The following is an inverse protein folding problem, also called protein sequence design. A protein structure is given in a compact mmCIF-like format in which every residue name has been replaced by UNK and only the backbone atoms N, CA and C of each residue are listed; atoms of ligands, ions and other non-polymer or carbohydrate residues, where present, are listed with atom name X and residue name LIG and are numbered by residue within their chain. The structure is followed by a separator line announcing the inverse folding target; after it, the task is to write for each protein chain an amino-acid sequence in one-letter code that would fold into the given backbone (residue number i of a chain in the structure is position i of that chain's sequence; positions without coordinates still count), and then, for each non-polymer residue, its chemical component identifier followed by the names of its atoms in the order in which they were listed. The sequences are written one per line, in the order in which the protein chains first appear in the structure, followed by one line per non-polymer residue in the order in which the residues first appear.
data_IF_057431281553
#
_entry.id   IF_057431281553
#
_cell.length_a   1.000
_cell.length_b   1.000
_cell.length_c   1.000
_cell.angle_alpha   90.00
_cell.angle_beta   90.00
_cell.angle_gamma   90.00
#
_symmetry.space_group_name_H-M   'P 1'
#
loop_
_entity.id
_entity.type
_entity.pdbx_description
1 polymer ?
#
# COMPACT_ATOMS: atom_id res chain seq x y z
N UNK A 1 18.06 -57.50 -37.34
CA UNK A 1 16.94 -57.48 -36.69
C UNK A 1 17.29 -55.87 -35.61
N UNK A 2 16.21 -55.24 -35.98
CA UNK A 2 16.16 -53.57 -36.17
C UNK A 2 15.01 -53.55 -35.03
N UNK A 3 15.13 -52.72 -34.14
CA UNK A 3 14.16 -53.24 -32.87
C UNK A 3 13.78 -51.47 -32.94
N UNK A 4 12.57 -51.51 -33.19
CA UNK A 4 11.74 -50.03 -32.87
C UNK A 4 11.48 -49.87 -31.47
N UNK A 5 11.93 -48.43 -30.73
CA UNK A 5 11.80 -48.24 -29.82
C UNK A 5 10.65 -47.16 -30.37
N UNK A 6 9.30 -47.54 -29.87
CA UNK A 6 8.06 -46.53 -30.02
C UNK A 6 8.26 -45.57 -28.21
N UNK A 7 8.35 -44.50 -28.90
CA UNK A 7 8.13 -43.18 -27.83
C UNK A 7 6.64 -43.26 -27.89
N UNK A 8 6.26 -43.69 -26.56
CA UNK A 8 4.85 -43.03 -26.42
C UNK A 8 4.47 -41.64 -25.89
N UNK A 9 4.27 -40.97 -26.28
CA UNK A 9 3.96 -39.37 -26.29
C UNK A 9 2.55 -39.14 -25.23
N UNK A 10 2.43 -39.65 -23.70
CA UNK A 10 1.68 -39.00 -22.94
C UNK A 10 1.40 -37.59 -22.86
N UNK A 11 0.53 -37.72 -23.30
CA UNK A 11 -0.18 -36.23 -23.20
C UNK A 11 -0.98 -35.97 -22.02
N UNK A 12 -0.43 -35.89 -20.82
CA UNK A 12 -1.14 -35.33 -19.48
C UNK A 12 -2.29 -33.98 -19.82
N UNK A 13 -3.31 -33.45 -20.12
CA UNK A 13 -3.73 -32.54 -20.16
C UNK A 13 -4.57 -32.91 -18.38
N UNK A 14 -4.14 -32.64 -17.44
CA UNK A 14 -4.32 -32.47 -16.43
C UNK A 14 -5.11 -30.93 -15.82
N UNK A 15 -5.92 -30.38 -16.05
CA UNK A 15 -6.50 -29.00 -15.68
C UNK A 15 -6.27 -29.58 -14.05
N UNK A 16 -5.02 -28.57 -13.23
CA UNK A 16 -5.32 -28.80 -12.28
C UNK A 16 -5.70 -27.20 -11.83
N UNK A 17 -7.43 -27.19 -11.72
CA UNK A 17 -8.01 -25.99 -10.90
C UNK A 17 -7.77 -25.87 -9.19
N UNK A 18 -6.48 -25.28 -8.44
CA UNK A 18 -5.82 -24.96 -7.84
C UNK A 18 -6.94 -24.10 -7.59
N UNK A 19 -8.41 -24.09 -6.79
CA UNK A 19 -9.22 -22.68 -6.37
C UNK A 19 -8.34 -22.62 -5.19
N UNK A 20 -7.09 -22.04 -4.68
CA UNK A 20 -6.62 -21.56 -3.60
C UNK A 20 -7.57 -20.52 -2.70
N UNK A 21 -8.21 -21.34 -1.46
CA UNK A 21 -8.81 -21.02 -0.81
C UNK A 21 -7.47 -20.54 0.40
N UNK A 22 -7.85 -19.19 0.83
CA UNK A 22 -7.00 -18.90 1.67
C UNK A 22 -7.45 -19.00 3.23
N UNK A 23 -7.14 -19.63 4.38
CA UNK A 23 -7.85 -19.73 5.56
C UNK A 23 -7.36 -19.21 6.45
N UNK A 24 -7.73 -18.30 7.28
CA UNK A 24 -7.67 -17.76 8.26
C UNK A 24 -7.56 -18.20 9.36
N UNK A 25 -6.49 -17.43 10.09
CA UNK A 25 -6.82 -18.33 12.05
C UNK A 25 -8.14 -18.65 12.44
N UNK A 26 -8.70 -17.63 12.35
CA UNK A 26 -10.13 -17.46 12.63
C UNK A 26 -11.24 -18.78 12.04
N UNK A 27 -10.74 -19.02 10.99
CA UNK A 27 -11.73 -20.64 10.49
C UNK A 27 -12.76 -20.02 9.35
N UNK A 28 -12.43 -18.81 8.59
CA UNK A 28 -13.09 -18.06 8.13
C UNK A 28 -12.47 -18.33 6.72
N UNK A 29 -13.20 -18.91 5.70
CA UNK A 29 -12.75 -19.36 4.28
C UNK A 29 -13.13 -17.82 3.34
N UNK A 30 -12.11 -17.31 3.06
CA UNK A 30 -12.39 -15.92 1.85
C UNK A 30 -11.78 -16.62 0.53
N UNK A 31 -12.50 -16.60 -0.61
CA UNK A 31 -11.71 -16.59 -1.71
C UNK A 31 -11.51 -15.46 -2.26
N UNK A 32 -10.24 -15.35 -1.95
CA UNK A 32 -9.37 -13.96 -1.84
C UNK A 32 -9.25 -13.73 -3.81
N UNK A 33 -10.51 -12.55 -4.76
CA UNK A 33 -10.30 -12.48 -5.92
C UNK A 33 -8.81 -12.61 -6.57
N UNK A 34 -7.53 -12.42 -5.79
CA UNK A 34 -6.14 -12.75 -6.15
C UNK A 34 -6.11 -13.84 -6.48
N UNK A 35 -6.73 -15.09 -5.81
CA UNK A 35 -6.05 -16.73 -5.94
C UNK A 35 -6.98 -16.76 -7.46
N UNK A 36 -7.74 -15.80 -7.98
CA UNK A 36 -8.83 -16.08 -9.23
C UNK A 36 -8.26 -15.90 -10.36
N UNK A 37 -7.37 -14.77 -10.33
CA UNK A 37 -6.80 -14.07 -11.45
C UNK A 37 -5.10 -13.83 -11.12
N UNK A 38 -4.55 -14.10 -9.90
CA UNK A 38 -3.38 -13.84 -9.51
C UNK A 38 -2.34 -14.63 -9.60
N UNK A 39 -2.32 -16.26 -9.89
CA UNK A 39 -1.72 -17.51 -9.65
C UNK A 39 -0.98 -17.64 -10.81
N UNK A 40 -1.89 -17.49 -11.30
CA UNK A 40 -1.07 -17.94 -13.01
C UNK A 40 -0.38 -16.69 -14.15
N UNK A 41 -0.50 -15.47 -13.53
CA UNK A 41 0.26 -14.42 -14.07
C UNK A 41 2.01 -14.11 -13.45
N UNK A 42 2.08 -14.20 -12.04
CA UNK A 42 2.95 -13.96 -11.00
C UNK A 42 4.01 -15.10 -11.16
N UNK A 43 3.84 -16.36 -11.25
CA UNK A 43 4.54 -17.39 -11.87
C UNK A 43 5.25 -17.58 -12.98
N UNK A 44 4.27 -17.29 -13.84
CA UNK A 44 5.05 -17.19 -15.74
C UNK A 44 6.02 -16.09 -15.52
N UNK A 45 5.87 -14.84 -15.03
CA UNK A 45 6.68 -13.90 -15.08
C UNK A 45 7.78 -13.91 -14.29
N UNK A 46 7.73 -14.20 -13.34
CA UNK A 46 8.88 -15.14 -12.11
C UNK A 46 9.88 -15.41 -12.69
N UNK A 47 9.46 -16.83 -13.50
CA UNK A 47 9.97 -17.54 -14.42
C UNK A 47 10.73 -17.09 -15.76
N UNK A 48 10.45 -15.84 -16.05
CA UNK A 48 10.92 -15.43 -16.95
C UNK A 48 11.65 -14.39 -16.60
N UNK A 49 11.52 -13.65 -15.46
CA UNK A 49 12.36 -12.75 -14.67
C UNK A 49 13.59 -13.34 -14.55
N UNK A 50 13.69 -14.61 -13.90
CA UNK A 50 14.74 -14.98 -13.56
C UNK A 50 16.02 -16.02 -15.00
N UNK A 51 15.04 -16.30 -15.84
CA UNK A 51 15.72 -16.58 -16.69
C UNK A 51 16.46 -15.70 -17.88
N UNK A 52 16.23 -14.60 -17.46
CA UNK A 52 16.92 -13.28 -18.06
C UNK A 52 17.92 -12.39 -17.35
N UNK A 53 17.15 -12.32 -15.86
CA UNK A 53 17.62 -11.24 -15.43
C UNK A 53 18.54 -11.66 -13.91
N UNK A 54 18.24 -12.91 -13.62
CA UNK A 54 18.62 -13.84 -12.23
C UNK A 54 17.55 -14.06 -11.39
N UNK A 55 18.00 -13.69 -9.76
CA UNK A 55 17.18 -13.58 -8.71
C UNK A 55 16.43 -12.14 -8.55
N UNK A 56 17.54 -11.34 -8.93
CA UNK A 56 16.52 -9.72 -8.65
C UNK A 56 15.76 -9.89 -9.88
N UNK A 57 15.93 -10.05 -11.23
CA UNK A 57 15.17 -10.17 -12.24
C UNK A 57 13.51 -10.98 -11.47
N UNK A 58 13.74 -11.80 -11.42
CA UNK A 58 12.56 -12.36 -11.00
C UNK A 58 11.47 -11.87 -10.34
N UNK A 59 12.27 -11.18 -8.96
CA UNK A 59 11.67 -10.80 -7.62
C UNK A 59 11.06 -9.35 -8.45
N UNK A 60 12.09 -8.79 -9.24
CA UNK A 60 11.10 -7.57 -9.36
C UNK A 60 9.90 -7.34 -10.75
N UNK A 61 9.91 -8.76 -11.36
CA UNK A 61 9.26 -9.16 -12.36
C UNK A 61 7.99 -9.61 -12.33
N UNK A 62 8.37 -10.56 -11.00
CA UNK A 62 7.02 -11.27 -10.29
C UNK A 62 6.30 -9.96 -9.72
N UNK A 63 6.95 -8.74 -8.57
CA UNK A 63 6.54 -7.58 -8.75
C UNK A 63 5.07 -7.08 -9.66
N UNK A 64 6.15 -6.68 -11.17
CA UNK A 64 5.62 -6.05 -12.05
C UNK A 64 4.24 -6.97 -12.38
N UNK A 65 4.47 -7.90 -12.68
CA UNK A 65 3.22 -8.91 -13.50
C UNK A 65 2.38 -9.44 -12.21
N UNK A 66 2.96 -9.26 -10.98
CA UNK A 66 1.66 -9.47 -9.82
C UNK A 66 0.34 -8.27 -9.88
N UNK A 67 1.04 -6.66 -10.55
CA UNK A 67 0.63 -5.72 -10.38
C UNK A 67 -0.82 -6.08 -11.47
N UNK A 68 -0.11 -6.56 -12.61
CA UNK A 68 -0.59 -6.65 -14.36
C UNK A 68 -1.51 -7.94 -14.23
N UNK A 69 -1.29 -9.16 -13.64
CA UNK A 69 -1.67 -10.34 -13.59
C UNK A 69 -2.45 -10.29 -12.72
N UNK A 70 -2.64 -10.44 -11.51
CA UNK A 70 -3.13 -10.27 -10.23
C UNK A 70 -4.57 -8.84 -10.18
N UNK A 71 -4.46 -7.99 -11.27
CA UNK A 71 -4.67 -7.13 -11.23
C UNK A 71 -4.38 -5.75 -10.08
N UNK A 72 -4.19 -4.30 -10.23
CA UNK A 72 -4.44 -3.51 -9.42
C UNK A 72 -4.72 -3.70 -7.68
N UNK A 73 -5.18 -4.86 -7.47
CA UNK A 73 -5.98 -5.74 -6.16
C UNK A 73 -4.50 -6.16 -5.98
N UNK A 74 -3.88 -7.48 -6.36
CA UNK A 74 -3.18 -7.82 -5.90
C UNK A 74 -1.53 -7.45 -5.22
N UNK A 75 -1.49 -6.32 -5.98
CA UNK A 75 -0.50 -5.66 -5.85
C UNK A 75 -0.70 -4.63 -4.12
N UNK A 76 -1.63 -4.15 -4.43
CA UNK A 76 -1.88 -3.23 -2.93
C UNK A 76 -2.67 -4.05 -2.25
N UNK A 77 -3.17 -5.03 -2.32
CA UNK A 77 -2.95 -6.17 -1.41
C UNK A 77 -1.77 -6.70 -0.42
N UNK A 78 -0.62 -6.93 -1.22
CA UNK A 78 0.60 -7.11 -0.72
C UNK A 78 1.35 -6.47 -0.21
N UNK A 79 1.07 -4.96 -0.61
CA UNK A 79 1.61 -3.92 0.11
C UNK A 79 0.95 -3.29 1.36
N UNK A 80 -0.69 -3.35 1.78
CA UNK A 80 -0.93 -3.58 3.03
C UNK A 80 -0.78 -4.65 3.90
N UNK A 81 -0.53 -5.76 3.54
CA UNK A 81 0.10 -6.97 4.23
C UNK A 81 1.07 -6.29 4.79
N UNK A 82 2.36 -5.47 3.95
CA UNK A 82 3.84 -5.19 4.13
C UNK A 82 3.32 -4.21 5.55
N UNK A 83 2.50 -2.98 4.88
CA UNK A 83 2.42 -1.66 6.05
C UNK A 83 1.94 -2.65 6.94
N UNK A 84 0.69 -3.60 7.44
CA UNK A 84 0.13 -3.93 8.58
C UNK A 84 1.61 -4.36 9.55
N UNK A 85 2.13 -5.20 8.45
CA UNK A 85 3.31 -6.15 9.44
C UNK A 85 4.53 -5.25 10.14
N UNK A 86 4.60 -4.24 9.60
CA UNK A 86 5.79 -3.05 9.63
C UNK A 86 5.40 -1.84 11.05
N UNK A 87 3.87 -1.97 10.75
CA UNK A 87 2.84 -1.05 11.36
C UNK A 87 2.25 -1.27 12.78
N UNK A 88 2.57 -2.88 12.63
CA UNK A 88 1.50 -3.49 13.96
C UNK A 88 1.77 -2.67 15.57
N UNK A 89 2.96 -2.48 15.89
CA UNK A 89 4.03 -2.07 17.09
C UNK A 89 3.32 -0.71 16.93
N UNK A 90 2.97 -0.12 16.45
CA UNK A 90 2.64 1.63 16.65
C UNK A 90 1.10 1.98 16.46
N UNK A 91 0.71 3.27 16.63
CA UNK A 91 -0.41 3.58 16.47
C UNK A 91 -1.05 4.25 15.29
N UNK A 92 -0.45 3.63 14.64
CA UNK A 92 -1.02 4.41 13.29
C UNK A 92 -1.90 3.32 12.22
N UNK A 93 -3.34 3.75 12.23
CA UNK A 93 -4.13 2.78 11.39
C UNK A 93 -3.98 2.44 10.04
N UNK A 94 -3.90 1.48 9.55
CA UNK A 94 -3.96 0.94 8.50
C UNK A 94 -4.97 0.39 7.87
N UNK A 95 -5.87 1.17 7.11
CA UNK A 95 -7.31 1.01 6.62
C UNK A 95 -7.39 0.76 5.02
N UNK A 96 -8.43 -0.73 4.35
CA UNK A 96 -8.55 -0.69 2.96
C UNK A 96 -9.46 0.19 2.54
N UNK A 97 -9.56 0.93 1.56
CA UNK A 97 -11.13 1.13 1.21
C UNK A 97 -10.62 1.21 -0.81
N UNK A 98 -10.99 -0.29 -1.02
CA UNK A 98 -11.27 -0.75 -2.44
C UNK A 98 -9.52 -0.99 -2.57
N UNK A 99 -9.55 -0.03 -3.93
CA UNK A 99 -7.84 0.04 -4.49
C UNK A 99 -7.05 0.67 -3.47
N UNK A 100 -7.26 1.26 -2.53
CA UNK A 100 -6.81 2.57 -1.70
C UNK A 100 -5.95 1.97 -0.88
N UNK A 101 -5.34 2.08 -0.13
CA UNK A 101 -4.89 1.80 1.68
C UNK A 101 -4.39 3.47 2.14
N UNK A 102 -5.21 3.47 3.12
CA UNK A 102 -5.18 4.93 3.96
C UNK A 102 -4.43 4.45 5.33
N UNK A 103 -3.69 5.16 5.68
CA UNK A 103 -2.68 5.30 7.57
C UNK A 103 -2.98 6.59 7.71
N UNK A 104 -4.14 6.08 9.02
CA UNK A 104 -4.03 7.29 9.89
C UNK A 104 -3.22 7.06 11.35
N UNK A 105 -2.92 8.33 11.29
CA UNK A 105 -2.30 8.67 12.22
C UNK A 105 -2.72 10.16 12.75
N UNK A 106 -3.09 9.64 14.20
CA UNK A 106 -3.46 10.45 15.71
C UNK A 106 -2.53 11.94 15.84
N UNK A 107 -2.98 12.86 16.21
CA UNK A 107 -2.27 14.32 16.42
C UNK A 107 -1.05 13.77 17.74
N UNK A 108 -2.16 13.16 18.73
CA UNK A 108 -1.39 12.78 20.00
C UNK A 108 -0.05 11.64 20.27
N UNK A 109 0.00 11.23 19.37
CA UNK A 109 0.82 9.83 18.91
C UNK A 109 2.02 10.64 17.72
N UNK A 110 1.54 11.58 17.09
CA UNK A 110 2.51 11.90 15.84
C UNK A 110 3.00 13.33 16.46
N UNK A 111 2.40 14.05 16.71
CA UNK A 111 2.85 15.79 17.26
C UNK A 111 3.02 15.95 18.83
N UNK A 112 3.53 16.33 19.53
CA UNK A 112 2.96 17.34 21.00
C UNK A 112 2.13 18.35 20.49
N UNK A 113 1.43 18.74 21.82
CA UNK A 113 0.63 20.09 21.70
C UNK A 113 0.88 20.88 20.85
N UNK A 114 0.16 21.32 19.89
CA UNK A 114 -0.01 22.90 19.11
C UNK A 114 1.66 22.85 18.23
N UNK A 115 2.14 21.86 17.89
CA UNK A 115 3.52 21.49 17.06
C UNK A 115 3.14 20.77 15.76
N UNK A 116 3.79 20.88 15.15
CA UNK A 116 4.01 20.28 13.56
C UNK A 116 5.05 19.93 13.61
N UNK A 117 6.10 19.60 14.62
CA UNK A 117 7.32 18.74 14.71
C UNK A 117 7.00 16.92 15.40
N UNK A 118 7.62 16.34 14.40
CA UNK A 118 7.22 14.79 14.65
C UNK A 118 7.81 14.57 15.86
N UNK A 119 7.20 13.68 16.75
CA UNK A 119 8.07 13.18 17.77
C UNK A 119 8.47 11.62 17.05
N UNK A 120 9.35 11.19 18.49
CA UNK A 120 10.30 9.99 17.78
C UNK A 120 9.75 8.71 17.37
N UNK A 121 8.06 8.36 18.25
CA UNK A 121 6.80 7.79 17.59
C UNK A 121 6.90 7.55 16.71
N UNK A 122 6.35 8.53 16.05
CA UNK A 122 5.63 9.02 14.57
C UNK A 122 7.01 8.65 13.67
N UNK A 123 8.34 9.31 13.97
CA UNK A 123 9.37 9.12 13.21
C UNK A 123 9.79 7.60 12.95
N UNK A 124 9.94 6.41 14.09
CA UNK A 124 9.89 5.23 13.70
C UNK A 124 8.57 4.69 12.99
N UNK A 125 7.75 5.00 13.22
CA UNK A 125 6.31 4.40 12.41
C UNK A 125 6.34 4.88 11.24
N UNK A 126 7.00 5.99 10.39
CA UNK A 126 6.93 6.29 9.45
C UNK A 126 8.16 5.95 8.41
N UNK A 127 9.65 5.78 9.57
CA UNK A 127 10.75 5.21 9.04
C UNK A 127 10.47 3.97 8.34
N UNK A 128 9.47 2.98 9.30
CA UNK A 128 9.27 1.57 9.00
C UNK A 128 8.04 2.36 7.66
N UNK A 129 7.30 2.47 7.47
CA UNK A 129 5.62 2.74 5.97
C UNK A 129 7.01 3.14 5.02
N UNK A 130 7.83 3.98 5.42
CA UNK A 130 9.04 4.80 4.38
C UNK A 130 9.52 3.35 3.78
N UNK A 131 10.27 2.39 3.95
CA UNK A 131 10.45 1.12 3.71
C UNK A 131 9.61 0.34 2.92
N UNK A 132 7.90 0.19 3.37
CA UNK A 132 6.99 -0.40 2.44
C UNK A 132 6.87 0.54 0.71
N UNK A 133 6.70 1.82 1.35
CA UNK A 133 6.56 2.87 0.51
C UNK A 133 7.44 2.73 -0.99
N UNK A 134 9.19 2.50 -0.11
CA UNK A 134 10.08 2.18 -1.32
C UNK A 134 10.48 1.21 -2.36
N UNK A 135 9.67 0.38 -1.20
CA UNK A 135 9.97 -1.38 -1.97
C UNK A 135 8.62 -1.40 -3.48
N UNK A 136 7.79 -0.67 -2.90
CA UNK A 136 6.61 -0.35 -4.08
C UNK A 136 6.36 1.15 -4.41
N UNK A 137 6.96 1.51 -5.59
CA UNK A 137 7.18 2.37 -6.27
C UNK A 137 5.97 2.81 -6.91
N UNK A 138 5.26 1.81 -7.67
CA UNK A 138 3.60 2.54 -8.35
C UNK A 138 2.67 2.65 -7.83
N UNK A 139 3.02 3.66 -6.80
CA UNK A 139 1.63 3.92 -5.99
C UNK A 139 1.85 5.36 -5.52
N UNK A 140 1.51 6.74 -5.88
CA UNK A 140 0.99 8.08 -5.89
C UNK A 140 0.44 7.98 -3.96
N UNK A 141 0.81 8.41 -3.24
CA UNK A 141 0.50 9.34 -2.05
C UNK A 141 -0.14 10.62 -1.92
N UNK A 142 -1.43 10.64 -1.19
CA UNK A 142 -1.70 12.10 -0.64
C UNK A 142 -1.51 12.10 0.85
N UNK A 143 -1.16 13.11 0.98
CA UNK A 143 -0.99 13.43 2.60
C UNK A 143 -1.71 14.31 2.92
N UNK A 144 -3.43 14.30 3.93
CA UNK A 144 -4.29 15.13 4.03
C UNK A 144 -3.96 15.92 5.75
N UNK A 145 -3.45 16.68 5.92
CA UNK A 145 -3.19 17.14 7.40
C UNK A 145 -5.01 18.11 8.11
N UNK A 146 -5.38 16.98 9.11
CA UNK A 146 -6.83 17.79 9.53
C UNK A 146 -6.54 18.21 10.86
N UNK A 147 -7.20 19.38 11.63
CA UNK A 147 -7.58 19.76 12.82
C UNK A 147 -8.94 19.23 13.04
N UNK A 148 -9.27 19.56 14.62
CA UNK A 148 -10.81 19.81 15.14
C UNK A 148 -10.94 21.21 14.79
N UNK A 149 -12.43 21.66 15.03
CA UNK A 149 -12.92 22.74 15.07
C UNK A 149 -12.52 24.00 16.27
N UNK A 150 -11.56 23.57 16.66
CA UNK A 150 -10.97 24.76 18.33
C UNK A 150 -10.45 25.39 17.29
N UNK A 151 -10.49 27.03 17.34
CA UNK A 151 -9.89 28.37 16.97
C UNK A 151 -10.52 28.32 15.76
N UNK A 152 -9.78 29.55 14.79
CA UNK A 152 -10.12 29.91 13.63
C UNK A 152 -9.69 29.14 12.35
N UNK A 153 -10.35 29.25 11.39
CA UNK A 153 -9.45 27.99 10.00
C UNK A 153 -8.21 29.30 9.55
N UNK A 154 -7.89 30.58 10.19
CA UNK A 154 -6.84 31.07 10.24
C UNK A 154 -5.57 30.34 10.60
N UNK A 155 -6.01 29.73 11.46
CA UNK A 155 -5.12 28.85 12.72
C UNK A 155 -5.07 27.57 11.87
N UNK A 156 -6.22 26.82 12.10
CA UNK A 156 -6.29 25.33 11.74
C UNK A 156 -5.68 25.15 10.18
N UNK A 157 -6.03 26.23 8.97
CA UNK A 157 -5.85 26.07 7.77
C UNK A 157 -3.90 25.42 7.71
N UNK A 158 -3.26 26.89 7.95
CA UNK A 158 -1.69 26.48 8.39
C UNK A 158 -1.15 25.68 8.90
N UNK A 159 -1.98 25.19 9.93
CA UNK A 159 -1.56 23.96 11.01
C UNK A 159 -1.56 22.95 10.27
N UNK A 160 -2.80 22.36 9.87
CA UNK A 160 -2.85 21.41 9.30
C UNK A 160 -1.85 21.45 7.78
N UNK A 161 -1.85 22.07 7.31
CA UNK A 161 -1.05 21.77 5.63
C UNK A 161 0.47 22.02 6.50
N UNK A 162 1.30 22.38 7.69
CA UNK A 162 2.44 22.54 7.97
C UNK A 162 2.54 20.37 8.57
N UNK A 163 1.72 20.51 8.72
CA UNK A 163 1.81 18.96 10.00
C UNK A 163 1.97 17.60 8.50
N UNK A 164 0.61 17.81 7.54
CA UNK A 164 1.06 17.15 6.51
C UNK A 164 2.61 17.50 5.66
N UNK A 165 2.84 18.57 5.48
CA UNK A 165 4.50 18.80 5.32
C UNK A 165 5.34 18.23 5.52
N UNK A 166 5.09 18.36 7.01
CA UNK A 166 5.99 17.65 8.18
C UNK A 166 6.41 16.10 8.04
N UNK A 167 5.16 15.22 7.39
CA UNK A 167 4.86 14.10 7.43
C UNK A 167 5.50 13.80 6.25
N UNK A 168 5.16 14.60 4.93
CA UNK A 168 5.67 14.11 3.79
C UNK A 168 6.90 14.73 3.36
N UNK A 169 7.81 15.40 4.35
CA UNK A 169 9.31 15.78 4.16
C UNK A 169 10.43 14.91 4.95
N UNK A 170 9.37 14.05 6.17
CA UNK A 170 10.00 12.87 6.56
C UNK A 170 10.27 12.07 5.57
N UNK A 171 9.32 11.53 4.88
CA UNK A 171 9.29 10.22 4.00
C UNK A 171 9.79 10.84 2.87
N UNK A 172 10.14 11.64 2.35
CA UNK A 172 11.32 12.57 1.21
C UNK A 172 12.67 12.21 1.88
N UNK A 173 13.04 12.30 3.32
CA UNK A 173 14.09 11.97 3.66
C UNK A 173 14.31 10.48 4.21
N UNK A 174 13.34 9.91 3.56
CA UNK A 174 13.99 8.07 3.65
C UNK A 174 13.59 7.74 2.70
N UNK A 175 13.42 8.63 1.55
CA UNK A 175 13.65 8.00 0.26
C UNK A 175 12.47 7.80 -0.80
N UNK A 176 11.28 8.38 0.22
CA UNK A 176 9.93 8.17 -1.01
C UNK A 176 10.45 9.48 -2.13
N UNK A 177 10.15 9.38 -3.24
CA UNK A 177 10.32 10.20 -4.20
C UNK A 177 8.94 11.54 -4.08
N UNK A 178 9.52 12.58 -3.98
CA UNK A 178 8.68 13.98 -3.80
C UNK A 178 7.39 14.07 -4.99
N UNK A 179 7.74 13.74 -5.95
CA UNK A 179 6.89 13.70 -7.14
C UNK A 179 5.43 12.39 -7.02
N UNK A 180 5.89 11.54 -6.39
CA UNK A 180 4.39 10.93 -5.65
C UNK A 180 4.04 11.52 -4.81
N UNK A 181 4.23 12.62 -4.39
CA UNK A 181 3.46 12.80 -2.99
C UNK A 181 2.67 14.31 -3.66
N UNK A 182 1.19 14.24 -2.81
CA UNK A 182 0.40 15.30 -3.12
C UNK A 182 0.42 16.04 -1.26
N UNK A 183 0.24 17.12 -1.06
CA UNK A 183 0.11 17.52 0.04
C UNK A 183 -0.89 18.35 0.31
N UNK A 184 -2.16 18.14 1.33
CA UNK A 184 -3.15 18.99 1.54
C UNK A 184 -3.35 19.07 3.72
N UNK A 185 -3.55 20.83 3.04
CA UNK A 185 -4.39 20.81 4.74
C UNK A 185 -5.49 21.15 4.47
N UNK A 186 -6.59 20.43 5.33
CA UNK A 186 -7.70 20.77 5.35
C UNK A 186 -8.72 21.30 6.49
N UNK A 187 -7.59 22.07 7.23
CA UNK A 187 -8.27 22.61 8.39
C UNK A 187 -9.35 22.04 9.52
N UNK A 188 -10.79 22.07 9.67
CA UNK A 188 -11.69 21.49 10.65
C UNK A 188 -12.27 21.03 9.20
N UNK A 189 -12.28 20.87 8.02
CA UNK A 189 -13.62 21.21 6.85
C UNK A 189 -13.96 19.37 6.94
N UNK A 190 -13.66 18.39 7.68
CA UNK A 190 -13.81 17.41 6.97
C UNK A 190 -13.41 16.41 8.50
N UNK A 191 -14.34 16.61 9.09
CA UNK A 191 -14.61 15.78 10.17
C UNK A 191 -14.77 14.33 10.31
N UNK A 192 -14.13 13.21 11.10
CA UNK A 192 -14.79 12.05 11.12
C UNK A 192 -15.25 11.72 12.19
N UNK A 193 -15.59 12.10 12.82
CA UNK A 193 -16.04 12.56 13.91
C UNK A 193 -17.01 13.55 14.41
N UNK A 194 -18.28 13.56 15.90
CA UNK A 194 -18.40 14.70 15.83
C UNK A 194 -17.47 15.80 16.98
N UNK A 195 -17.28 16.82 16.60
CA UNK A 195 -16.66 17.97 17.17
C UNK A 195 -17.12 18.26 19.03
N UNK A 196 -18.58 18.22 19.12
CA UNK A 196 -18.86 18.40 20.24
C UNK A 196 -18.40 17.43 21.55
N UNK A 197 -17.54 16.38 21.38
CA UNK A 197 -17.22 15.52 21.98
C UNK A 197 -15.73 15.95 22.44
N UNK A 198 -15.05 15.44 23.33
CA UNK A 198 -13.71 15.85 23.39
C UNK A 198 -12.53 14.33 22.70
N UNK A 199 -13.21 13.37 22.99
CA UNK A 199 -13.47 12.14 22.01
C UNK A 199 -12.93 12.51 20.58
N UNK A 200 -14.13 12.38 20.11
CA UNK A 200 -14.43 13.48 18.67
C UNK A 200 -13.81 14.12 17.76
N UNK A 201 -13.28 15.08 18.59
CA UNK A 201 -11.60 16.48 18.46
C UNK A 201 -10.79 15.23 18.18
N UNK A 202 -10.53 14.47 18.95
CA UNK A 202 -8.84 14.04 19.22
C UNK A 202 -8.82 12.64 17.98
N UNK A 203 -10.17 12.32 17.59
CA UNK A 203 -10.02 11.79 16.18
C UNK A 203 -10.01 12.39 14.71
N UNK A 204 -10.43 13.74 15.02
CA UNK A 204 -10.82 14.89 14.43
C UNK A 204 -9.57 15.21 13.66
N UNK A 205 -7.78 15.18 14.78
CA UNK A 205 -6.71 15.96 15.23
C UNK A 205 -6.50 14.61 14.19
N UNK A 206 -5.67 14.57 13.02
CA UNK A 206 -4.68 13.82 12.47
C UNK A 206 -4.03 14.19 11.15
N UNK A 207 -3.38 13.34 10.68
CA UNK A 207 -3.08 13.20 9.51
C UNK A 207 -3.05 12.00 8.87
N UNK A 208 -3.98 11.90 7.44
CA UNK A 208 -3.95 10.55 7.16
C UNK A 208 -2.79 10.76 5.60
N UNK A 209 -2.40 9.87 5.06
CA UNK A 209 -1.52 9.12 4.42
C UNK A 209 -2.76 8.31 3.22
N UNK A 210 -3.05 8.47 1.75
CA UNK A 210 -3.75 7.78 0.93
C UNK A 210 -2.99 7.55 0.16
N UNK A 211 -2.61 5.67 -0.14
CA UNK A 211 -1.68 5.84 -0.95
C UNK A 211 -2.66 4.98 -2.18
N UNK A 212 -2.51 5.30 -3.83
CA UNK A 212 -3.36 4.93 -4.49
C UNK A 212 -2.77 4.65 -5.17
N UNK A 213 -2.62 3.20 -6.61
CA UNK A 213 -2.07 2.86 -7.44
C UNK A 213 -1.78 3.76 -8.20
N UNK A 214 -0.55 4.03 -8.82
CA UNK A 214 -0.10 4.94 -10.26
C UNK A 214 -1.17 4.66 -11.33
N UNK A 215 -1.83 4.99 -12.04
CA UNK A 215 -2.23 4.87 -13.07
C UNK A 215 -1.71 4.66 -14.71
N UNK A 216 -0.43 5.54 -14.36
CA UNK A 216 0.41 5.81 -15.60
C UNK A 216 1.62 4.28 -15.25
N UNK A 217 1.77 3.40 -13.86
CA UNK A 217 2.55 2.58 -13.83
C UNK A 217 1.31 1.47 -14.19
N UNK A 218 0.26 1.33 -14.05
CA UNK A 218 -0.65 0.49 -14.13
C UNK A 218 -0.69 0.38 -15.99
N UNK A 219 -0.87 1.45 -16.79
CA UNK A 219 -1.36 1.78 -18.28
C UNK A 219 -0.14 1.06 -18.57
N UNK A 220 0.80 1.33 -18.17
CA UNK A 220 2.82 1.24 -18.88
C UNK A 220 2.42 -0.34 -18.94
N UNK A 221 2.33 -1.18 -17.45
CA UNK A 221 2.31 -2.85 -17.53
C UNK A 221 1.55 -3.58 -18.18
N UNK A 222 -0.04 -2.67 -18.93
CA UNK A 222 -0.91 -3.51 -19.37
C UNK A 222 -0.37 -3.50 -21.21
N UNK A 223 0.32 -2.02 -21.63
CA UNK A 223 0.77 -2.47 -22.88
C UNK A 223 1.77 -3.02 -22.90
N UNK A 224 2.47 -3.42 -22.38
CA UNK A 224 3.68 -4.75 -22.54
C UNK A 224 2.74 -5.86 -22.45
N UNK A 225 1.57 -6.08 -22.50
CA UNK A 225 1.19 -7.53 -22.43
C UNK A 225 0.21 -7.69 -23.63
N UNK A 226 0.39 -6.36 -24.50
CA UNK A 226 -0.32 -6.73 -25.71
C UNK A 226 0.67 -7.01 -26.90
#
# INVERSE_FOLDING_TARGET
MKLFNTITVITASSALMLGGCITYPDGTQKTSKTAMYGLGGAAACGIIGALTHGGKGARNSALACGAVGAGIGGYMDYQEKKLRENLKNTNIEVERQGNQIKLVMPENVTFPTNSSTLNANAQNALAAAAQTLTQYPDTTLTVNGHTDNTGSDAINDPLSQRRAQAVASYLQSRGVSASRMTIFGHGSRQPIASNATVEGRAQNRRVEILINPDQNAVRAAQQQLR
#
